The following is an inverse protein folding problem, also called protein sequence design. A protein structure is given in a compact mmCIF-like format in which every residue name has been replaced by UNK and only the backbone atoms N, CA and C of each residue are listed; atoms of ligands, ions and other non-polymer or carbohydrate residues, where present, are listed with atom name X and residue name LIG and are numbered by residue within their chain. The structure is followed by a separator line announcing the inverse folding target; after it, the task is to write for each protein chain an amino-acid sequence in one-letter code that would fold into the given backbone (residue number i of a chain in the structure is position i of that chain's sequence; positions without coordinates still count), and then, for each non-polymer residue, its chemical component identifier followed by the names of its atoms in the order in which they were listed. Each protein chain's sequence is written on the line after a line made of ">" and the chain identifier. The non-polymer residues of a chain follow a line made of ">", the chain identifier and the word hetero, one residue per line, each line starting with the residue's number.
data_IF_454893752657
#
_entry.id   IF_454893752657
#
_cell.length_a   1.000
_cell.length_b   1.000
_cell.length_c   1.000
_cell.angle_alpha   90.00
_cell.angle_beta   90.00
_cell.angle_gamma   90.00
#
_symmetry.space_group_name_H-M   'P 1'
#
loop_
_entity.id
_entity.type
_entity.pdbx_description
1 polymer ?
#
# COMPACT_ATOMS: atom_id res chain seq x y z
N UNK A 1 -13.36 -26.34 -26.39
CA UNK A 1 -12.74 -25.09 -26.48
C UNK A 1 -13.32 -23.82 -26.28
N UNK A 2 -13.88 -23.63 -24.76
CA UNK A 2 -14.57 -22.62 -24.81
C UNK A 2 -13.86 -21.25 -24.23
N UNK A 3 -13.18 -20.64 -25.47
CA UNK A 3 -13.08 -19.17 -24.89
C UNK A 3 -13.64 -18.32 -23.88
N UNK A 4 -13.28 -18.13 -22.67
CA UNK A 4 -14.04 -16.89 -21.58
C UNK A 4 -14.23 -15.46 -22.27
N UNK A 5 -15.19 -15.32 -23.14
CA UNK A 5 -15.38 -13.97 -23.30
C UNK A 5 -16.58 -13.36 -22.30
N UNK A 6 -15.51 -12.35 -21.44
CA UNK A 6 -15.92 -11.42 -20.48
C UNK A 6 -17.33 -10.73 -21.53
N UNK A 7 -18.15 -10.45 -21.12
CA UNK A 7 -19.51 -10.04 -21.62
C UNK A 7 -18.55 -8.20 -22.12
N UNK A 8 -19.33 -7.81 -22.91
CA UNK A 8 -18.37 -6.53 -23.40
C UNK A 8 -19.04 -4.95 -22.54
N UNK A 9 -20.28 -5.45 -21.42
CA UNK A 9 -20.19 -4.42 -20.49
C UNK A 9 -19.60 -4.55 -19.44
N UNK A 10 -19.12 -5.47 -18.92
CA UNK A 10 -17.91 -5.78 -18.15
C UNK A 10 -16.80 -4.76 -18.30
N UNK A 11 -16.38 -5.08 -19.49
CA UNK A 11 -14.82 -4.18 -20.55
C UNK A 11 -15.46 -2.89 -20.14
N UNK A 12 -16.72 -2.35 -20.78
CA UNK A 12 -16.84 -0.39 -20.90
C UNK A 12 -16.59 0.09 -19.14
N UNK A 13 -17.67 -1.01 -18.63
CA UNK A 13 -17.79 -0.55 -17.14
C UNK A 13 -16.49 -0.41 -16.59
N UNK A 14 -15.45 -1.28 -16.59
CA UNK A 14 -14.15 -1.16 -15.93
C UNK A 14 -13.90 0.06 -16.54
N UNK A 15 -13.45 0.17 -18.09
CA UNK A 15 -12.98 1.48 -18.71
C UNK A 15 -13.48 2.74 -17.86
N UNK A 16 -14.70 2.97 -17.35
CA UNK A 16 -15.52 4.05 -17.04
C UNK A 16 -15.13 3.92 -15.84
N UNK A 17 -14.82 2.85 -15.14
CA UNK A 17 -14.19 3.31 -13.40
C UNK A 17 -12.94 3.87 -13.35
N UNK A 18 -12.33 3.08 -14.51
CA UNK A 18 -10.82 3.57 -14.56
C UNK A 18 -10.19 4.74 -15.04
N UNK A 19 -11.40 5.14 -15.63
CA UNK A 19 -11.66 7.08 -16.04
C UNK A 19 -11.50 7.42 -15.03
N UNK A 20 -12.66 7.53 -14.42
CA UNK A 20 -13.79 8.02 -13.19
C UNK A 20 -12.65 7.94 -11.75
N UNK A 21 -11.66 7.13 -11.80
CA UNK A 21 -10.54 6.98 -10.73
C UNK A 21 -9.42 7.76 -11.22
N UNK A 22 -9.26 7.92 -12.25
CA UNK A 22 -7.79 8.72 -12.47
C UNK A 22 -8.39 10.21 -12.38
N UNK A 23 -9.58 10.57 -12.80
CA UNK A 23 -10.12 11.92 -12.42
C UNK A 23 -9.81 12.45 -11.13
N UNK A 24 -10.35 11.16 -10.02
CA UNK A 24 -10.42 11.87 -8.81
C UNK A 24 -9.33 11.57 -8.16
N UNK A 25 -8.39 10.85 -8.73
CA UNK A 25 -6.87 10.74 -8.43
C UNK A 25 -6.44 12.33 -8.35
N UNK A 26 -6.61 12.83 -10.22
CA UNK A 26 -5.92 13.93 -10.50
C UNK A 26 -6.31 15.05 -10.11
N UNK A 27 -7.80 15.16 -9.10
CA UNK A 27 -8.14 16.38 -8.23
C UNK A 27 -8.05 16.26 -7.28
N UNK A 28 -6.86 15.42 -6.43
CA UNK A 28 -6.84 14.59 -5.18
C UNK A 28 -5.41 15.39 -5.11
N UNK A 29 -4.99 15.05 -5.86
CA UNK A 29 -2.71 15.60 -5.96
C UNK A 29 -2.64 17.05 -6.40
N UNK A 30 -3.73 17.54 -6.88
CA UNK A 30 -3.95 19.02 -6.89
C UNK A 30 -2.62 19.41 -8.34
N UNK A 31 -2.71 18.52 -9.32
CA UNK A 31 -1.56 19.03 -10.49
C UNK A 31 -2.31 19.61 -11.53
N UNK A 32 -2.07 20.79 -11.17
CA UNK A 32 -2.69 22.05 -12.28
C UNK A 32 -1.51 22.08 -13.37
N UNK A 33 -1.94 21.63 -14.49
CA UNK A 33 -0.80 21.51 -15.76
C UNK A 33 -0.19 22.92 -15.51
N UNK A 34 1.40 22.56 -15.46
CA UNK A 34 2.06 23.27 -15.80
C UNK A 34 3.24 22.87 -17.01
N UNK A 35 2.35 23.06 -18.06
CA UNK A 35 3.56 23.05 -19.40
C UNK A 35 4.02 24.19 -19.09
N UNK A 36 5.44 24.85 -19.39
CA UNK A 36 6.20 24.82 -19.55
C UNK A 36 7.98 24.79 -19.55
N UNK A 37 8.53 24.26 -20.17
CA UNK A 37 10.28 24.92 -20.20
C UNK A 37 10.44 25.48 -19.68
N UNK A 38 11.92 25.19 -18.80
CA UNK A 38 12.91 25.43 -18.13
C UNK A 38 13.71 24.49 -17.29
N UNK A 39 15.35 24.32 -18.32
CA UNK A 39 16.49 23.23 -17.71
C UNK A 39 16.69 24.04 -16.53
N UNK A 40 16.82 23.05 -15.73
CA UNK A 40 18.02 23.15 -14.84
C UNK A 40 18.48 22.00 -13.92
N UNK A 41 19.64 21.71 -14.36
CA UNK A 41 20.03 20.19 -13.69
C UNK A 41 20.06 20.08 -11.98
N UNK A 42 19.36 18.95 -11.84
CA UNK A 42 19.44 18.09 -10.25
C UNK A 42 19.96 16.85 -10.12
N UNK A 43 21.51 17.52 -9.23
CA UNK A 43 21.96 16.25 -9.51
C UNK A 43 21.41 14.79 -8.82
N UNK A 44 21.85 13.56 -9.50
CA UNK A 44 21.48 12.16 -8.89
C UNK A 44 21.75 12.16 -7.27
N UNK A 45 20.64 12.57 -6.83
CA UNK A 45 20.49 12.03 -5.40
C UNK A 45 21.19 10.54 -5.66
N UNK A 46 21.66 9.98 -4.40
CA UNK A 46 21.63 8.49 -4.46
C UNK A 46 20.70 7.59 -4.16
N UNK A 47 20.67 7.00 -5.67
CA UNK A 47 19.62 5.63 -5.40
C UNK A 47 19.87 5.12 -3.82
N UNK A 48 19.11 5.17 -3.15
CA UNK A 48 18.68 4.32 -2.27
C UNK A 48 18.39 2.56 -2.29
N UNK A 49 19.88 2.21 -2.61
CA UNK A 49 19.86 0.65 -2.71
C UNK A 49 19.39 -0.06 -1.72
N UNK A 50 18.12 -1.44 -1.59
CA UNK A 50 17.64 -1.67 -0.90
C UNK A 50 19.02 -2.48 -0.28
N UNK A 51 19.23 -1.96 0.71
CA UNK A 51 20.25 -2.76 1.86
C UNK A 51 19.26 -3.33 2.48
N UNK A 52 19.60 -5.13 2.21
CA UNK A 52 19.76 -5.74 3.15
C UNK A 52 20.69 -6.05 4.44
N UNK A 53 21.02 -5.13 4.80
CA UNK A 53 21.65 -4.79 5.60
C UNK A 53 21.07 -5.55 6.97
N UNK A 54 22.10 -6.60 8.09
CA UNK A 54 21.46 -7.27 8.65
C UNK A 54 20.75 -6.28 10.21
N UNK A 55 19.83 -6.86 10.75
CA UNK A 55 19.62 -5.54 11.85
C UNK A 55 20.50 -5.12 12.87
N UNK A 56 21.32 -6.16 13.38
CA UNK A 56 22.70 -6.17 14.04
C UNK A 56 23.24 -4.54 13.29
N UNK A 57 23.68 -4.79 12.43
CA UNK A 57 24.80 -3.66 11.67
C UNK A 57 24.07 -2.43 11.72
N UNK A 58 22.50 -2.12 11.63
CA UNK A 58 21.60 -1.13 11.95
C UNK A 58 21.90 -0.51 13.44
N UNK A 59 21.64 -1.48 14.23
CA UNK A 59 22.00 -1.21 15.88
C UNK A 59 23.48 -1.02 16.11
N UNK A 60 24.21 -1.62 15.48
CA UNK A 60 25.75 -1.21 15.78
C UNK A 60 26.00 0.22 15.06
N UNK A 61 25.54 0.67 13.74
CA UNK A 61 25.85 2.31 13.33
C UNK A 61 24.79 2.98 14.08
N UNK A 62 23.74 2.30 14.94
CA UNK A 62 23.06 3.61 15.64
C UNK A 62 23.83 4.35 16.97
N UNK A 63 24.08 2.87 17.69
CA UNK A 63 25.66 3.05 18.63
C UNK A 63 26.24 3.72 18.74
N UNK A 64 27.00 3.54 17.09
CA UNK A 64 28.32 4.20 17.00
C UNK A 64 27.93 5.67 16.82
N UNK A 65 27.12 5.84 16.33
CA UNK A 65 26.75 7.45 16.38
C UNK A 65 26.79 8.35 17.50
N UNK A 66 26.67 7.81 18.92
CA UNK A 66 26.85 8.47 19.96
C UNK A 66 28.03 8.61 20.43
N UNK A 67 29.00 7.50 20.03
CA UNK A 67 30.29 7.81 20.14
C UNK A 67 31.41 9.00 19.33
N UNK A 68 32.02 10.16 19.86
CA UNK A 68 32.81 11.14 19.58
C UNK A 68 33.71 10.68 17.83
N UNK A 69 33.62 10.96 17.07
CA UNK A 69 34.87 10.63 15.90
C UNK A 69 35.81 10.48 16.44
N UNK A 70 36.46 11.39 17.43
CA UNK A 70 37.82 11.27 18.15
C UNK A 70 38.00 10.38 18.81
N UNK A 71 37.02 9.64 19.44
CA UNK A 71 37.39 8.42 20.50
C UNK A 71 37.67 7.23 19.80
N UNK A 72 38.82 6.60 20.86
CA UNK A 72 38.53 5.22 19.82
C UNK A 72 38.00 4.34 20.31
N UNK A 73 37.41 3.78 19.53
CA UNK A 73 36.28 2.31 19.69
C UNK A 73 36.57 1.85 20.82
N UNK A 74 36.60 1.45 21.72
CA UNK A 74 37.37 0.14 22.28
C UNK A 74 35.84 -0.84 22.96
N UNK A 75 36.29 -2.17 22.81
CA UNK A 75 35.35 -3.59 22.66
C UNK A 75 34.91 -2.68 24.08
N UNK A 76 35.11 -2.16 25.23
CA UNK A 76 34.37 -1.75 26.47
C UNK A 76 33.15 -0.60 25.63
N UNK A 77 33.35 0.15 25.03
CA UNK A 77 32.41 1.25 24.52
C UNK A 77 31.70 0.49 23.28
N UNK A 78 32.03 -0.26 22.53
CA UNK A 78 30.79 -1.41 21.58
C UNK A 78 30.18 -1.66 22.18
N UNK A 79 30.64 -2.44 23.12
CA UNK A 79 29.77 -3.24 24.27
C UNK A 79 28.69 -2.07 25.05
N UNK A 80 28.83 -0.51 25.33
CA UNK A 80 28.18 -0.13 25.96
C UNK A 80 26.16 -0.09 25.14
N UNK A 81 25.15 0.09 26.31
CA UNK A 81 23.90 0.87 25.83
C UNK A 81 24.21 2.36 25.28
N UNK A 82 23.06 3.07 24.70
CA UNK A 82 22.75 4.19 24.40
C UNK A 82 22.69 5.06 25.45
N UNK A 83 22.20 4.56 26.51
CA UNK A 83 21.83 5.75 27.92
C UNK A 83 23.43 5.76 28.44
N UNK A 84 24.45 4.64 28.27
CA UNK A 84 25.63 4.37 29.09
C UNK A 84 26.58 5.49 27.86
N UNK A 85 26.63 5.59 26.75
CA UNK A 85 26.95 6.24 25.90
C UNK A 85 26.95 7.82 25.85
N UNK A 86 25.82 8.07 25.91
CA UNK A 86 25.14 9.62 26.68
C UNK A 86 25.50 9.89 28.37
N UNK A 87 25.86 8.97 29.00
CA UNK A 87 26.43 9.44 30.29
C UNK A 87 27.85 9.68 29.99
N UNK A 88 28.72 9.17 28.99
CA UNK A 88 30.35 8.87 29.12
C UNK A 88 30.59 10.19 27.89
N UNK A 89 29.64 10.08 27.21
CA UNK A 89 29.71 11.79 25.91
C UNK A 89 28.81 12.43 26.25
N UNK A 90 28.03 13.05 27.40
CA UNK A 90 27.07 13.80 27.45
C UNK A 90 27.29 15.61 26.54
N UNK A 91 28.30 15.54 26.30
CA UNK A 91 28.69 17.14 25.62
C UNK A 91 28.11 16.45 23.60
N UNK A 92 28.98 15.20 23.61
CA UNK A 92 28.56 15.02 22.02
C UNK A 92 27.21 14.24 21.98
N UNK A 93 26.07 13.84 22.81
CA UNK A 93 24.88 13.05 22.58
C UNK A 93 24.14 14.33 22.95
N UNK A 94 24.50 15.73 22.94
CA UNK A 94 23.71 17.16 22.98
C UNK A 94 23.72 17.51 21.82
N UNK A 95 24.88 17.67 21.39
CA UNK A 95 24.66 17.91 19.64
C UNK A 95 23.90 17.20 18.61
N UNK A 96 24.08 15.74 19.31
CA UNK A 96 23.05 14.50 18.17
C UNK A 96 22.24 15.31 18.26
N UNK A 97 21.41 15.23 19.64
CA UNK A 97 20.15 16.07 19.86
C UNK A 97 19.52 16.91 19.31
N UNK A 98 20.40 18.04 19.33
CA UNK A 98 20.09 19.25 18.94
C UNK A 98 19.98 19.56 17.04
N UNK A 99 21.07 18.45 16.93
CA UNK A 99 20.83 17.95 15.28
C UNK A 99 19.58 17.00 14.83
N UNK A 100 19.14 16.21 15.55
CA UNK A 100 18.45 15.54 15.17
C UNK A 100 16.91 17.04 15.61
N UNK A 101 16.72 17.47 16.52
CA UNK A 101 15.76 18.33 16.56
C UNK A 101 15.70 19.13 15.43
N UNK A 102 16.69 19.54 14.58
CA UNK A 102 16.95 19.97 13.35
C UNK A 102 16.13 19.67 12.25
N UNK A 103 16.91 18.21 12.23
CA UNK A 103 16.06 17.69 10.94
C UNK A 103 15.05 17.17 11.23
N UNK A 104 14.17 17.24 12.50
CA UNK A 104 12.65 17.19 12.64
C UNK A 104 11.94 18.07 12.43
N UNK A 105 12.55 19.75 12.32
CA UNK A 105 12.23 20.81 12.45
C UNK A 105 12.52 20.51 10.88
N UNK A 106 12.98 20.26 9.42
CA UNK A 106 13.33 20.03 8.11
C UNK A 106 11.80 19.78 7.53
N UNK A 107 11.84 19.96 6.12
CA UNK A 107 10.20 20.12 5.57
C UNK A 107 10.11 18.69 5.15
N UNK A 108 11.46 18.01 4.89
CA UNK A 108 11.42 16.76 4.54
C UNK A 108 10.47 15.81 5.78
N UNK A 109 10.66 16.18 6.65
CA UNK A 109 9.62 15.49 7.75
C UNK A 109 8.73 15.77 7.76
N UNK A 110 8.04 16.60 7.50
CA UNK A 110 7.09 17.04 7.78
C UNK A 110 6.49 16.85 5.87
N UNK A 111 6.85 16.65 5.24
CA UNK A 111 6.31 15.47 4.11
C UNK A 111 6.12 14.20 4.08
N UNK A 112 7.09 13.68 4.89
CA UNK A 112 7.38 12.07 5.56
C UNK A 112 6.12 11.73 5.79
N UNK A 113 5.39 12.44 7.29
CA UNK A 113 4.35 12.42 7.89
C UNK A 113 3.39 12.74 7.17
N UNK A 114 3.15 13.94 6.41
CA UNK A 114 1.37 13.70 5.45
C UNK A 114 1.71 12.75 4.92
N UNK A 115 2.81 12.44 3.45
CA UNK A 115 2.28 11.09 2.85
C UNK A 115 2.05 10.09 3.74
N UNK A 116 2.63 9.77 4.94
CA UNK A 116 2.51 8.60 5.89
C UNK A 116 0.68 8.56 6.17
N UNK A 117 0.44 9.98 6.40
CA UNK A 117 -1.53 10.04 6.97
C UNK A 117 -2.06 9.58 5.38
N UNK A 118 -1.73 10.58 4.35
CA UNK A 118 -2.28 10.08 3.40
C UNK A 118 -2.13 8.56 2.37
N UNK A 119 -1.39 7.72 3.06
CA UNK A 119 -1.02 6.40 2.51
C UNK A 119 -2.10 5.87 3.61
N UNK A 120 -2.44 6.03 4.92
CA UNK A 120 -3.37 5.52 5.62
C UNK A 120 -4.70 5.74 5.32
N UNK A 121 -4.95 7.17 4.75
CA UNK A 121 -6.38 7.23 4.61
C UNK A 121 -6.85 6.42 3.00
N UNK A 122 -5.78 6.28 1.87
CA UNK A 122 -5.78 5.56 0.77
C UNK A 122 -5.88 3.94 1.07
N UNK A 123 -5.16 3.58 1.98
CA UNK A 123 -5.31 1.99 2.69
C UNK A 123 -7.28 1.88 2.95
N UNK A 124 -7.35 2.76 4.14
CA UNK A 124 -8.43 2.80 4.54
C UNK A 124 -9.87 3.00 3.26
N UNK A 125 -9.29 3.50 2.60
CA UNK A 125 -10.80 3.83 1.37
C UNK A 125 -10.67 2.39 0.45
N UNK A 126 -9.57 1.53 0.27
CA UNK A 126 -9.10 1.14 -0.68
C UNK A 126 -10.08 -0.02 -0.19
N UNK A 127 -9.70 -0.60 1.40
CA UNK A 127 -10.42 -1.35 1.97
C UNK A 127 -12.11 -1.63 1.84
N UNK A 128 -12.37 0.02 2.50
CA UNK A 128 -13.71 -0.28 2.24
C UNK A 128 -14.54 -0.29 1.19
N UNK A 129 -13.86 0.32 -0.64
CA UNK A 129 -14.28 0.11 -1.37
C UNK A 129 -14.19 -1.74 -1.62
N UNK A 130 -13.01 -2.38 -1.37
CA UNK A 130 -12.69 -3.60 -1.81
C UNK A 130 -13.89 -4.55 -1.04
N UNK A 131 -14.35 -4.02 0.24
CA UNK A 131 -15.88 -4.81 0.80
C UNK A 131 -16.48 -4.73 0.71
N UNK A 132 -17.10 -3.54 -0.02
CA UNK A 132 -18.09 -2.62 -0.71
C UNK A 132 -18.08 -3.59 -2.05
N UNK A 133 -17.55 -4.07 -2.95
CA UNK A 133 -17.33 -5.07 -3.85
C UNK A 133 -17.47 -6.53 -4.16
N UNK A 134 -17.03 -6.88 -3.13
CA UNK A 134 -16.89 -8.41 -2.53
C UNK A 134 -18.47 -8.16 -2.03
N UNK A 135 -19.07 -7.83 -1.00
CA UNK A 135 -20.41 -7.94 -0.66
C UNK A 135 -21.23 -7.46 -2.02
N UNK A 136 -21.06 -6.80 -2.99
CA UNK A 136 -22.55 -6.89 -4.21
C UNK A 136 -22.03 -8.01 -5.35
N UNK A 137 -20.77 -8.49 -5.10
CA UNK A 137 -20.85 -9.71 -5.78
C UNK A 137 -21.12 -11.22 -4.95
N UNK A 138 -21.43 -10.58 -3.78
CA UNK A 138 -21.77 -12.28 -2.89
C UNK A 138 -22.85 -12.17 -3.26
N UNK A 139 -23.64 -11.02 -2.87
CA UNK A 139 -25.32 -10.87 -3.57
C UNK A 139 -25.29 -11.38 -5.01
N UNK A 140 -24.78 -11.10 -6.16
CA UNK A 140 -24.81 -11.21 -7.23
C UNK A 140 -24.26 -12.66 -7.36
N UNK A 141 -23.92 -13.37 -6.97
CA UNK A 141 -23.68 -14.67 -6.79
C UNK A 141 -24.85 -15.29 -6.22
N UNK A 142 -25.25 -15.32 -5.06
CA UNK A 142 -26.20 -15.74 -4.80
C UNK A 142 -27.45 -15.33 -5.91
N UNK A 143 -27.45 -14.32 -5.96
CA UNK A 143 -29.37 -14.43 -6.79
C UNK A 143 -28.44 -15.50 -8.10
N UNK A 144 -27.55 -14.97 -8.64
CA UNK A 144 -27.94 -16.08 -9.64
C UNK A 144 -27.86 -17.60 -9.36
N UNK A 145 -27.14 -18.23 -8.39
CA UNK A 145 -27.65 -19.29 -7.68
C UNK A 145 -28.48 -19.90 -7.79
N UNK A 146 -29.75 -19.22 -6.85
CA UNK A 146 -30.89 -18.78 -6.65
C UNK A 146 -31.46 -18.58 -8.05
N UNK A 147 -31.09 -18.30 -8.99
CA UNK A 147 -32.02 -18.65 -10.63
C UNK A 147 -31.49 -19.43 -11.06
N UNK A 148 -30.45 -20.20 -11.01
CA UNK A 148 -30.10 -21.16 -11.77
C UNK A 148 -30.51 -22.81 -10.77
N UNK A 149 -30.75 -22.51 -9.68
CA UNK A 149 -31.33 -23.61 -9.41
C UNK A 149 -33.19 -23.76 -9.17
N UNK A 150 -33.47 -22.88 -9.34
CA UNK A 150 -34.98 -22.77 -9.68
C UNK A 150 -35.56 -22.96 -11.35
N UNK A 151 -34.27 -22.85 -12.29
CA UNK A 151 -34.19 -23.51 -13.99
C UNK A 151 -33.90 -24.70 -13.95
N UNK A 152 -33.24 -25.28 -12.46
CA UNK A 152 -32.77 -26.34 -12.76
C UNK A 152 -34.21 -27.41 -12.04
N UNK A 153 -34.91 -27.30 -10.81
CA UNK A 153 -35.92 -27.40 -10.33
C UNK A 153 -36.91 -27.33 -11.44
N UNK A 154 -37.42 -26.64 -12.44
CA UNK A 154 -38.24 -26.36 -13.80
C UNK A 154 -37.63 -27.21 -14.88
N UNK A 155 -36.49 -27.50 -14.84
CA UNK A 155 -35.74 -28.92 -15.68
C UNK A 155 -36.20 -30.08 -15.35
N UNK A 156 -36.58 -30.25 -14.22
CA UNK A 156 -36.37 -31.62 -13.24
C UNK A 156 -38.08 -31.89 -13.67
N UNK A 157 -38.96 -31.13 -13.60
CA UNK A 157 -40.07 -31.13 -13.17
C UNK A 157 -40.84 -31.73 -14.70
N UNK A 158 -40.06 -30.60 -15.42
CA UNK A 158 -40.41 -31.16 -17.02
C UNK A 158 -40.50 -32.20 -17.64
N UNK A 159 -39.31 -32.84 -17.07
CA UNK A 159 -38.48 -34.13 -17.60
C UNK A 159 -39.49 -35.29 -16.70
N UNK A 160 -39.63 -35.09 -15.41
CA UNK A 160 -40.72 -36.11 -14.70
C UNK A 160 -41.94 -35.79 -15.33
N UNK A 161 -42.66 -35.20 -15.82
CA UNK A 161 -43.83 -34.92 -16.33
C UNK A 161 -43.70 -35.68 -17.54
N UNK A 162 -42.80 -35.66 -18.60
CA UNK A 162 -42.65 -36.34 -19.73
C UNK A 162 -42.33 -37.65 -19.87
N UNK A 163 -41.13 -38.42 -18.94
CA UNK A 163 -41.30 -39.10 -18.34
C UNK A 163 -42.59 -40.39 -18.11
N UNK A 164 -43.74 -39.67 -16.95
CA UNK A 164 -44.91 -40.15 -16.68
C UNK A 164 -45.78 -40.31 -17.39
N UNK A 165 -45.76 -39.26 -18.60
CA UNK A 165 -46.60 -39.23 -19.50
C UNK A 165 -45.97 -40.28 -21.05
N UNK A 166 -44.96 -40.70 -20.88
CA UNK A 166 -44.49 -41.85 -21.29
C UNK A 166 -44.64 -43.05 -20.77
N UNK A 167 -44.66 -43.13 -19.81
CA UNK A 167 -44.62 -44.74 -19.20
C UNK A 167 -46.89 -44.53 -18.97
N UNK A 168 -47.29 -43.83 -18.94
CA UNK A 168 -48.81 -44.28 -19.16
C UNK A 168 -49.41 -44.38 -20.89
N UNK A 169 -48.41 -44.24 -21.72
CA UNK A 169 -49.04 -44.73 -22.83
C UNK A 169 -48.32 -45.77 -23.19
#
# INVERSE_FOLDING_TARGET
>A
VHENQIPNFLRQRAALLAKRSFVHIHALLGLREHTQSSQHKTVHGPRRHGNLEPKWLRKAEEKMRHVPPDEVVTPEIACKSVEELAKLFPAHHRSILEEQERERASPATLVEQEAGALREALKQSAEKELASWKQGMDREIQARMKSLSAKFDMAIQAAVQNFTRVVRN
#
